data_IF_498124950774
#
_entry.id   IF_498124950774
#
_cell.length_a   1.000
_cell.length_b   1.000
_cell.length_c   1.000
_cell.angle_alpha   90.00
_cell.angle_beta   90.00
_cell.angle_gamma   90.00
#
_symmetry.space_group_name_H-M   'P 1'
#
loop_
_entity.id
_entity.type
_entity.pdbx_description
1 polymer ?
#
# COMPACT_ATOMS: atom_id res chain seq x y z
N UNK A 1 12.17 5.22 -14.13
CA UNK A 1 12.45 4.56 -13.23
C UNK A 1 11.06 5.40 -12.12
N UNK A 2 10.06 4.56 -11.92
CA UNK A 2 8.99 5.01 -10.87
C UNK A 2 9.47 4.63 -9.49
N UNK A 3 9.79 4.91 -8.95
CA UNK A 3 9.68 5.64 -7.58
C UNK A 3 9.01 5.83 -6.16
N UNK A 4 8.85 5.47 -5.34
CA UNK A 4 8.60 5.53 -3.89
C UNK A 4 8.63 7.08 -2.98
N UNK A 5 9.76 7.36 -3.35
CA UNK A 5 10.44 8.99 -3.08
C UNK A 5 9.15 10.01 -2.43
N UNK A 6 9.07 10.12 -1.52
CA UNK A 6 8.02 11.41 -1.17
C UNK A 6 6.59 10.77 -1.37
N UNK A 7 6.16 9.59 -1.66
CA UNK A 7 5.14 9.03 -1.73
C UNK A 7 3.98 8.68 -0.37
N UNK A 8 3.26 8.85 -0.09
CA UNK A 8 3.36 8.61 1.84
C UNK A 8 1.66 8.13 2.24
N UNK A 9 0.63 8.06 0.72
CA UNK A 9 -0.33 7.87 1.38
C UNK A 9 -0.96 6.44 -0.14
N UNK A 10 -1.47 5.12 0.75
CA UNK A 10 -0.98 4.39 -0.38
C UNK A 10 -2.45 3.46 -0.61
N UNK A 11 -3.59 3.67 -1.26
CA UNK A 11 -4.56 2.73 -2.10
C UNK A 11 -4.28 1.36 -1.98
N UNK A 12 -5.04 0.63 -0.98
CA UNK A 12 -4.98 -0.63 -1.29
C UNK A 12 -6.61 -1.06 -1.72
N UNK A 13 -7.39 -1.02 -3.01
CA UNK A 13 -8.47 -1.73 -3.11
C UNK A 13 -8.87 -3.18 -4.12
N UNK A 14 -10.15 -3.73 -3.69
CA UNK A 14 -10.56 -4.80 -4.34
C UNK A 14 -10.86 -4.18 -5.54
N UNK A 15 -11.18 -5.27 -6.39
CA UNK A 15 -12.42 -4.55 -7.97
C UNK A 15 -13.80 -4.44 -7.26
N UNK A 16 -14.46 -3.47 -7.91
CA UNK A 16 -15.87 -3.11 -8.04
C UNK A 16 -16.27 -2.64 -9.16
N UNK A 17 -17.63 -2.34 -9.44
CA UNK A 17 -18.16 -1.86 -10.44
C UNK A 17 -17.99 -0.39 -10.90
N UNK A 18 -17.40 0.77 -10.30
CA UNK A 18 -16.92 1.60 -10.41
C UNK A 18 -15.66 2.13 -10.34
N UNK A 19 -14.42 1.17 -10.73
CA UNK A 19 -12.83 1.04 -10.61
C UNK A 19 -12.31 2.41 -10.73
N UNK A 20 -12.65 2.46 -12.18
CA UNK A 20 -11.87 3.27 -12.68
C UNK A 20 -11.95 4.94 -12.58
N UNK A 21 -13.77 5.23 -12.01
CA UNK A 21 -13.96 6.39 -11.52
C UNK A 21 -13.51 6.66 -9.89
N UNK A 22 -13.53 5.41 -9.07
CA UNK A 22 -13.22 5.26 -7.72
C UNK A 22 -11.70 5.52 -7.65
N UNK A 23 -11.01 4.97 -8.51
CA UNK A 23 -9.21 5.01 -8.42
C UNK A 23 -8.83 6.77 -8.87
N UNK A 24 -9.79 7.19 -10.04
CA UNK A 24 -9.58 8.64 -10.19
C UNK A 24 -9.93 9.92 -9.31
N UNK A 25 -10.96 9.53 -8.44
CA UNK A 25 -11.49 9.89 -7.46
C UNK A 25 -10.12 10.25 -6.15
N UNK A 26 -9.56 8.96 -5.97
CA UNK A 26 -8.96 8.69 -4.78
C UNK A 26 -7.73 9.29 -5.36
N UNK A 27 -6.95 9.27 -6.11
CA UNK A 27 -5.77 9.78 -6.63
C UNK A 27 -5.90 11.27 -6.83
N UNK A 28 -7.59 12.03 -7.43
CA UNK A 28 -7.45 13.54 -7.17
C UNK A 28 -7.53 13.78 -6.11
N UNK A 29 -8.06 12.94 -5.12
CA UNK A 29 -8.08 13.37 -3.44
C UNK A 29 -6.18 13.38 -2.93
N UNK A 30 -5.39 12.97 -3.76
CA UNK A 30 -4.38 12.66 -3.03
C UNK A 30 -3.09 11.74 -2.91
N UNK A 31 -4.31 10.47 -3.28
CA UNK A 31 -3.51 9.08 -3.21
C UNK A 31 -2.28 8.80 -3.88
N UNK A 32 -0.85 8.14 -3.84
CA UNK A 32 -0.11 8.33 -4.25
C UNK A 32 0.32 7.25 -4.93
N UNK A 33 -0.14 5.92 -4.61
CA UNK A 33 0.24 5.00 -4.83
C UNK A 33 -1.26 3.96 -4.36
N UNK A 34 -1.47 2.93 -5.90
CA UNK A 34 -2.44 2.30 -6.10
C UNK A 34 -2.03 1.11 -6.09
N UNK A 35 -3.05 -0.23 -5.74
CA UNK A 35 -2.76 -1.48 -5.89
C UNK A 35 -4.31 -1.97 -5.96
N UNK A 36 -4.17 -2.88 -6.64
CA UNK A 36 -5.21 -3.54 -7.21
C UNK A 36 -5.15 -4.78 -6.30
N UNK A 37 -6.35 -5.35 -5.34
CA UNK A 37 -6.05 -6.52 -4.75
C UNK A 37 -7.29 -7.16 -4.55
N UNK A 38 -7.62 -8.55 -5.27
CA UNK A 38 -8.53 -9.07 -5.91
C UNK A 38 -8.05 -10.51 -5.58
N UNK A 39 -8.67 -11.23 -4.34
CA UNK A 39 -8.12 -12.75 -4.56
C UNK A 39 -9.43 -13.42 -4.81
N UNK A 40 -10.57 -13.30 -5.30
CA UNK A 40 -11.47 -14.02 -5.91
C UNK A 40 -11.84 -14.01 -7.27
N UNK A 41 -10.78 -12.91 -8.27
CA UNK A 41 -10.63 -12.83 -9.66
C UNK A 41 -9.28 -13.71 -10.40
N UNK A 42 -9.91 -14.87 -11.44
CA UNK A 42 -9.20 -15.17 -12.13
C UNK A 42 -8.27 -14.32 -12.92
N UNK A 43 -6.97 -15.53 -13.02
CA UNK A 43 -6.08 -14.24 -14.26
C UNK A 43 -6.62 -13.48 -15.21
N UNK A 44 -8.28 -13.95 -16.13
CA UNK A 44 -8.56 -13.15 -17.42
C UNK A 44 -8.69 -11.53 -16.45
N UNK A 45 -10.17 -12.24 -15.66
CA UNK A 45 -10.74 -11.45 -15.12
C UNK A 45 -9.60 -10.45 -14.58
N UNK A 46 -8.91 -10.07 -13.53
CA UNK A 46 -8.13 -9.60 -13.40
C UNK A 46 -6.96 -8.88 -13.91
N UNK A 47 -6.40 -9.09 -14.76
CA UNK A 47 -5.43 -8.34 -16.58
C UNK A 47 -6.59 -7.14 -16.78
N UNK A 48 -7.84 -7.45 -16.86
CA UNK A 48 -8.95 -6.50 -17.34
C UNK A 48 -9.19 -5.60 -16.49
N UNK A 49 -8.96 -5.37 -14.87
CA UNK A 49 -9.09 -4.77 -14.26
C UNK A 49 -7.68 -4.25 -13.58
N UNK A 50 -6.94 -5.21 -14.06
CA UNK A 50 -5.51 -4.15 -13.83
C UNK A 50 -4.95 -2.96 -14.73
N UNK A 51 -5.84 -3.40 -16.55
CA UNK A 51 -5.49 -2.87 -17.34
C UNK A 51 -6.67 -0.85 -17.26
N UNK A 52 -7.66 -1.36 -16.82
CA UNK A 52 -8.76 -0.48 -16.15
C UNK A 52 -7.76 0.67 -15.03
N UNK A 53 -7.47 0.27 -13.97
CA UNK A 53 -6.23 1.02 -13.00
C UNK A 53 -5.05 1.68 -13.66
N UNK A 54 -4.29 0.74 -14.42
CA UNK A 54 -3.04 0.94 -14.84
C UNK A 54 -3.29 2.24 -15.66
N UNK A 55 -4.54 2.34 -16.53
CA UNK A 55 -4.66 3.66 -17.08
C UNK A 55 -4.84 4.82 -16.25
N UNK A 56 -5.83 4.61 -14.99
CA UNK A 56 -6.29 6.11 -14.50
C UNK A 56 -4.58 6.45 -13.97
N UNK A 57 -4.21 5.42 -13.12
CA UNK A 57 -2.76 5.54 -12.86
C UNK A 57 -1.60 6.51 -13.86
N UNK A 58 -1.84 5.94 -14.95
CA UNK A 58 -0.93 6.40 -15.89
C UNK A 58 -0.97 7.61 -16.29
N UNK A 59 -2.61 8.66 -16.29
CA UNK A 59 -2.98 10.00 -16.58
C UNK A 59 -2.32 10.98 -15.29
N UNK A 60 -2.32 9.96 -14.07
CA UNK A 60 -1.99 10.65 -13.12
C UNK A 60 -0.63 10.83 -12.39
N UNK A 61 0.17 9.82 -13.30
CA UNK A 61 1.55 10.08 -13.17
C UNK A 61 2.12 8.83 -11.11
N UNK A 62 0.91 8.12 -11.05
CA UNK A 62 0.46 7.37 -9.96
C UNK A 62 1.40 6.09 -10.00
N UNK A 63 1.90 5.33 -9.43
CA UNK A 63 2.57 3.99 -9.20
C UNK A 63 1.38 2.81 -9.20
N UNK A 64 0.79 1.90 -10.34
CA UNK A 64 0.00 0.89 -9.78
C UNK A 64 0.74 -0.30 -9.74
N UNK A 65 0.27 -0.87 -8.60
CA UNK A 65 0.90 -2.19 -8.14
C UNK A 65 -0.13 -3.25 -8.30
N UNK A 66 0.25 -4.43 -8.47
CA UNK A 66 -0.78 -5.78 -8.24
C UNK A 66 -0.27 -6.35 -6.88
N UNK A 67 -1.48 -7.07 -6.76
CA UNK A 67 -1.37 -8.15 -5.83
C UNK A 67 -0.91 -9.40 -5.92
N UNK A 68 0.03 -10.03 -4.96
CA UNK A 68 0.23 -11.39 -4.95
C UNK A 68 1.11 -11.88 -6.61
N UNK A 69 0.89 -11.72 -7.59
CA UNK A 69 0.95 -12.35 -8.88
C UNK A 69 2.11 -11.18 -9.91
N UNK A 70 3.27 -11.77 -9.85
CA UNK A 70 4.45 -11.16 -10.34
C UNK A 70 4.17 -11.31 -12.03
N UNK A 71 3.42 -12.28 -12.23
CA UNK A 71 3.26 -13.02 -13.45
C UNK A 71 2.85 -12.00 -14.27
N UNK A 72 1.34 -11.75 -13.72
CA UNK A 72 0.37 -11.04 -14.04
C UNK A 72 0.80 -9.45 -14.00
N UNK A 73 1.14 -9.21 -13.10
CA UNK A 73 1.76 -8.06 -13.09
C UNK A 73 2.79 -7.24 -14.10
N UNK A 74 3.51 -8.39 -14.53
CA UNK A 74 4.28 -8.00 -15.88
C UNK A 74 3.42 -7.66 -16.91
N UNK A 75 2.34 -8.94 -17.50
CA UNK A 75 1.70 -8.94 -18.23
C UNK A 75 0.37 -6.95 -18.38
N UNK A 76 0.09 -7.27 -16.85
CA UNK A 76 -0.50 -5.66 -17.22
C UNK A 76 0.38 -4.55 -17.16
N UNK A 77 1.35 -4.57 -17.27
CA UNK A 77 2.20 -3.39 -17.38
C UNK A 77 1.78 -3.02 -15.92
N UNK A 78 2.13 -3.24 -14.90
CA UNK A 78 2.23 -2.65 -13.42
C UNK A 78 3.58 -1.84 -13.19
N UNK A 79 3.75 -1.34 -12.34
CA UNK A 79 4.65 -0.74 -11.51
C UNK A 79 5.65 -1.76 -11.11
N UNK A 80 4.99 -2.43 -10.39
CA UNK A 80 5.30 -3.48 -9.79
C UNK A 80 4.51 -4.85 -8.80
N UNK A 81 4.69 -4.98 -8.04
CA UNK A 81 4.10 -6.41 -7.01
C UNK A 81 3.70 -6.10 -5.36
N UNK A 82 2.79 -6.61 -5.06
CA UNK A 82 3.08 -6.63 -3.28
C UNK A 82 3.07 -7.95 -3.00
N UNK A 83 3.68 -8.90 -2.45
CA UNK A 83 3.50 -10.28 -2.18
C UNK A 83 3.00 -10.10 -0.12
N UNK A 84 2.63 -11.18 0.21
CA UNK A 84 2.77 -11.99 1.76
C UNK A 84 3.74 -12.91 1.87
N UNK A 85 3.53 -13.30 2.91
CA UNK A 85 4.84 -14.27 3.38
C UNK A 85 4.40 -15.76 2.26
N UNK A 86 3.27 -15.98 2.46
CA UNK A 86 2.63 -17.19 1.55
C UNK A 86 2.97 -17.60 0.06
N UNK A 87 2.98 -16.28 -0.38
CA UNK A 87 3.36 -15.97 -1.84
C UNK A 87 4.23 -16.24 -2.89
N UNK A 88 4.50 -15.98 -4.00
CA UNK A 88 5.56 -15.84 -4.60
C UNK A 88 6.92 -15.52 -3.79
N UNK A 89 7.98 -15.62 -3.53
CA UNK A 89 8.93 -14.83 -2.70
C UNK A 89 10.08 -13.52 -3.61
N UNK A 90 10.05 -12.68 -2.67
CA UNK A 90 10.19 -11.07 -3.54
C UNK A 90 11.81 -11.70 -4.22
N UNK A 91 12.62 -12.49 -4.15
CA UNK A 91 13.55 -12.49 -5.42
C UNK A 91 13.23 -13.33 -6.45
N UNK A 92 12.05 -14.20 -6.65
CA UNK A 92 11.15 -14.94 -7.76
C UNK A 92 10.25 -13.19 -8.30
N UNK A 93 9.57 -12.90 -7.51
CA UNK A 93 9.05 -11.42 -7.92
C UNK A 93 10.14 -10.40 -9.09
N UNK A 94 11.46 -9.97 -8.35
CA UNK A 94 12.18 -9.71 -8.60
C UNK A 94 12.92 -10.53 -10.38
N UNK A 95 12.64 -11.36 -10.49
CA UNK A 95 13.45 -12.05 -11.58
C UNK A 95 12.65 -12.24 -12.76
N UNK A 96 11.18 -11.93 -12.54
CA UNK A 96 9.73 -11.78 -13.21
C UNK A 96 10.09 -10.58 -13.73
N UNK A 97 9.89 -9.59 -13.22
CA UNK A 97 9.59 -7.99 -13.36
C UNK A 97 11.01 -7.60 -13.55
N UNK A 98 11.75 -7.46 -13.26
CA UNK A 98 13.76 -6.51 -13.74
C UNK A 98 13.87 -5.86 -12.14
N UNK A 99 15.00 -5.25 -12.28
CA UNK A 99 15.51 -4.61 -11.59
C UNK A 99 14.52 -3.28 -11.21
N UNK A 100 13.76 -2.48 -12.56
CA UNK A 100 13.21 -1.29 -11.98
C UNK A 100 11.78 -1.70 -11.56
N UNK A 101 11.50 -2.64 -11.33
CA UNK A 101 9.84 -2.35 -10.54
C UNK A 101 10.23 -2.57 -9.24
N UNK A 102 8.64 -2.09 -9.06
CA UNK A 102 8.59 -1.83 -7.52
C UNK A 102 8.39 -3.45 -6.75
N UNK A 103 8.58 -3.73 -5.80
CA UNK A 103 8.35 -5.22 -5.54
C UNK A 103 8.30 -4.88 -3.76
N UNK A 104 7.44 -4.88 -2.84
CA UNK A 104 6.34 -4.45 -1.85
C UNK A 104 6.64 -6.02 -0.75
N UNK A 105 6.85 -6.38 0.40
CA UNK A 105 6.43 -7.68 0.46
C UNK A 105 6.03 -7.44 2.33
N UNK A 106 4.42 -7.94 3.13
CA UNK A 106 3.66 -7.99 4.00
C UNK A 106 4.78 -8.78 5.20
N UNK A 107 4.94 -7.52 6.27
CA UNK A 107 5.75 -8.30 7.38
C UNK A 107 4.21 -8.32 8.41
N UNK A 108 4.13 -9.23 9.54
CA UNK A 108 3.66 -8.81 10.69
C UNK A 108 3.85 -9.26 12.17
N UNK A 109 5.31 -9.89 12.27
CA UNK A 109 5.43 -9.80 13.62
C UNK A 109 7.20 -9.36 13.35
N UNK A 110 7.57 -9.44 14.43
CA UNK A 110 9.44 -9.45 14.33
C UNK A 110 10.24 -9.86 13.41
N UNK A 111 9.99 -11.51 13.97
CA UNK A 111 10.46 -12.43 13.00
C UNK A 111 10.67 -12.34 11.47
N UNK A 112 9.24 -12.12 11.08
CA UNK A 112 8.96 -11.77 9.64
C UNK A 112 9.72 -10.51 9.62
N UNK A 113 9.77 -9.19 10.11
CA UNK A 113 10.51 -8.12 9.80
C UNK A 113 11.87 -7.96 9.43
N UNK A 114 12.50 -9.06 10.50
CA UNK A 114 14.19 -9.44 10.54
C UNK A 114 14.54 -10.08 9.33
N UNK A 115 13.88 -10.86 8.46
CA UNK A 115 13.65 -11.84 7.53
C UNK A 115 13.70 -10.91 5.77
N UNK A 116 12.76 -10.13 6.63
CA UNK A 116 12.47 -8.95 5.56
C UNK A 116 13.76 -8.11 5.21
N UNK A 117 14.24 -7.78 6.26
CA UNK A 117 15.32 -6.26 5.89
C UNK A 117 16.71 -7.34 4.66
N UNK A 118 16.65 -8.81 4.44
CA UNK A 118 17.84 -8.69 3.73
C UNK A 118 16.95 -9.14 2.19
N UNK A 119 15.72 -8.97 2.50
CA UNK A 119 15.15 -9.41 0.74
C UNK A 119 15.19 -8.28 0.26
N UNK A 120 15.31 -8.59 -1.32
CA UNK A 120 14.98 -7.47 -2.32
C UNK A 120 14.56 -7.08 -2.91
N UNK A 121 13.50 -6.42 -1.59
CA UNK A 121 12.01 -5.86 -1.57
C UNK A 121 12.53 -3.77 -1.80
N UNK A 122 11.33 -3.21 -2.45
CA UNK A 122 11.57 -1.64 -2.65
C UNK A 122 11.04 -0.83 -1.06
N UNK A 123 9.86 -1.83 -0.65
CA UNK A 123 9.09 -1.21 0.63
C UNK A 123 8.73 -2.22 1.45
N UNK A 124 8.47 -2.23 2.69
CA UNK A 124 7.88 -3.00 3.77
C UNK A 124 6.48 -2.78 4.43
N UNK A 125 5.69 -3.83 4.31
CA UNK A 125 4.04 -3.30 4.64
C UNK A 125 4.44 -3.71 5.86
N UNK A 126 3.71 -3.23 7.10
CA UNK A 126 3.30 -3.85 8.94
C UNK A 126 2.47 -3.65 8.96
N UNK A 127 1.40 -4.74 9.52
CA UNK A 127 0.00 -4.52 9.98
C UNK A 127 -0.55 -5.57 9.74
N UNK A 128 -1.70 -6.02 10.27
CA UNK A 128 -2.85 -4.62 10.39
C UNK A 128 -2.29 -4.50 11.73
N UNK A 129 -2.40 -2.99 12.03
CA UNK A 129 -2.31 -2.31 13.16
C UNK A 129 -3.72 -2.99 14.42
N UNK A 130 -4.86 -2.49 13.77
CA UNK A 130 -5.85 -3.40 14.14
C UNK A 130 -6.44 -4.44 13.29
N UNK A 131 -7.03 -5.48 14.04
CA UNK A 131 -7.92 -6.56 13.47
C UNK A 131 -9.14 -5.93 12.54
N UNK A 132 -9.05 -6.48 11.06
CA UNK A 132 -9.46 -5.90 10.08
C UNK A 132 -10.61 -6.93 9.38
N UNK A 133 -11.47 -6.83 8.67
CA UNK A 133 -12.07 -7.53 7.85
C UNK A 133 -11.15 -7.90 7.06
N UNK A 134 -10.86 -6.72 6.10
CA UNK A 134 -9.52 -7.06 5.11
C UNK A 134 -8.69 -8.33 5.19
N UNK A 135 -8.19 -8.74 6.36
CA UNK A 135 -7.42 -9.69 6.15
C UNK A 135 -8.51 -10.34 7.40
N UNK A 136 -9.20 -11.57 7.27
CA UNK A 136 -9.67 -12.16 8.28
C UNK A 136 -9.20 -13.54 8.64
N UNK A 137 -8.90 -13.54 10.25
CA UNK A 137 -8.13 -14.45 11.26
C UNK A 137 -7.16 -13.83 11.54
N UNK A 138 -6.41 -12.49 10.88
CA UNK A 138 -5.08 -11.89 11.79
C UNK A 138 -5.64 -10.93 12.49
N UNK A 139 -5.11 -11.42 13.87
CA UNK A 139 -4.71 -10.21 15.24
C UNK A 139 -4.51 -9.13 15.03
N UNK A 140 -4.66 -7.80 15.50
CA UNK A 140 -3.58 -6.62 15.13
C UNK A 140 -2.31 -6.56 15.84
N UNK A 141 -1.63 -6.05 14.76
CA UNK A 141 -0.12 -6.08 15.59
C UNK A 141 0.35 -5.06 16.30
N UNK A 142 -0.56 -4.64 16.87
CA UNK A 142 -0.56 -2.81 17.15
C UNK A 142 0.31 -2.27 17.05
N UNK A 143 0.48 -0.89 17.55
CA UNK A 143 0.86 0.45 17.12
C UNK A 143 2.55 0.30 17.36
N UNK A 144 2.80 -0.85 18.56
CA UNK A 144 4.17 -0.61 18.96
C UNK A 144 4.97 -1.49 17.55
N UNK A 145 4.39 -2.58 17.07
CA UNK A 145 5.26 -2.87 15.83
C UNK A 145 5.48 -2.16 14.78
N UNK A 146 4.47 -1.41 14.29
CA UNK A 146 4.39 -0.22 13.51
C UNK A 146 5.86 0.36 13.84
N UNK A 147 5.85 0.65 14.78
CA UNK A 147 7.22 2.07 15.32
C UNK A 147 8.45 0.99 15.21
N UNK A 148 8.04 -0.67 15.76
CA UNK A 148 9.71 -1.31 15.11
C UNK A 148 10.18 -1.23 14.09
N UNK A 149 9.05 -1.67 13.47
CA UNK A 149 8.99 -1.64 11.62
C UNK A 149 9.80 -0.86 11.00
N UNK A 150 9.31 0.28 11.50
CA UNK A 150 9.91 1.79 10.92
C UNK A 150 10.73 2.03 11.21
N UNK A 151 11.58 1.91 12.50
CA UNK A 151 12.79 2.64 12.92
C UNK A 151 13.73 1.75 12.65
N UNK A 152 13.65 0.03 11.87
CA UNK A 152 14.40 -0.89 11.90
C UNK A 152 14.39 -1.07 10.31
N UNK A 153 13.83 -0.52 9.43
CA UNK A 153 14.22 -0.70 8.22
C UNK A 153 14.51 1.13 7.36
N UNK A 154 15.64 0.42 6.79
CA UNK A 154 16.37 1.55 5.89
C UNK A 154 15.39 2.12 4.70
N UNK A 155 14.24 0.54 4.46
CA UNK A 155 13.26 1.34 2.99
C UNK A 155 11.99 1.72 3.89
N UNK A 156 11.35 2.60 2.92
CA UNK A 156 9.77 2.89 3.52
C UNK A 156 9.26 1.68 3.92
N UNK A 157 8.21 1.70 5.35
CA UNK A 157 7.38 0.87 6.14
C UNK A 157 5.73 1.22 5.74
N UNK A 158 5.18 1.06 4.53
CA UNK A 158 3.95 1.22 4.54
C UNK A 158 2.83 0.92 6.05
N UNK A 159 2.20 1.29 6.62
CA UNK A 159 1.49 0.98 7.68
C UNK A 159 -0.30 0.53 7.42
N UNK A 160 -0.65 -0.58 7.53
CA UNK A 160 -1.92 -0.91 7.28
C UNK A 160 -2.52 -0.96 8.68
N UNK A 161 -3.67 -0.75 8.45
CA UNK A 161 -5.44 -1.77 9.26
C UNK A 161 -5.59 -0.49 10.88
N UNK A 162 -6.88 -0.02 9.84
CA UNK A 162 -7.55 1.05 10.64
C UNK A 162 -6.92 2.42 10.11
N UNK A 163 -6.30 2.76 9.09
CA UNK A 163 -5.62 4.14 9.11
C UNK A 163 -6.83 5.05 8.78
N UNK A 164 -6.94 6.32 9.39
CA UNK A 164 -7.95 7.19 8.86
C UNK A 164 -7.31 8.69 9.68
N UNK A 165 -7.85 9.54 9.27
CA UNK A 165 -7.45 11.42 9.68
C UNK A 165 -7.52 11.06 11.13
N UNK A 166 -8.20 9.88 11.68
CA UNK A 166 -8.38 10.07 13.44
C UNK A 166 -7.23 9.27 14.03
N UNK A 167 -6.85 8.40 13.00
CA UNK A 167 -5.34 7.32 13.73
C UNK A 167 -4.04 7.72 12.85
N UNK A 168 -4.16 8.45 11.97
CA UNK A 168 -2.99 9.08 11.76
C UNK A 168 -1.97 9.82 12.42
N UNK A 169 -2.61 10.65 13.34
CA UNK A 169 -1.38 11.38 14.16
C UNK A 169 -0.89 10.05 15.44
N UNK A 170 -1.63 9.46 15.51
CA UNK A 170 -0.89 8.61 16.65
C UNK A 170 -0.20 8.16 16.08
N UNK A 171 0.16 7.30 15.16
CA UNK A 171 1.06 6.59 14.08
C UNK A 171 2.25 7.41 13.74
N UNK A 172 1.88 8.94 13.21
CA UNK A 172 3.25 9.68 12.73
C UNK A 172 3.99 9.79 14.07
N UNK A 173 3.41 10.08 15.47
CA UNK A 173 4.13 10.45 16.64
C UNK A 173 4.68 9.07 16.76
N UNK A 174 4.49 7.70 16.67
CA UNK A 174 5.21 6.26 16.58
C UNK A 174 5.86 6.35 15.59
N UNK A 175 6.40 7.41 15.02
CA UNK A 175 7.62 7.07 14.04
C UNK A 175 7.18 7.06 12.37
N UNK A 176 5.71 6.69 12.03
CA UNK A 176 5.24 5.79 11.11
C UNK A 176 5.23 7.36 9.80
N UNK A 177 5.72 7.06 8.53
CA UNK A 177 5.82 8.27 7.63
C UNK A 177 5.07 7.78 6.62
N UNK A 178 4.57 6.70 6.24
CA UNK A 178 3.67 6.25 5.08
C UNK A 178 2.61 5.04 5.61
N UNK A 179 1.59 5.28 5.03
CA UNK A 179 -0.22 4.53 5.27
C UNK A 179 -0.72 3.94 4.21
N UNK A 180 -0.98 2.72 4.48
CA UNK A 180 -1.79 2.51 3.27
C UNK A 180 -3.38 1.99 3.65
N UNK A 181 -4.16 2.54 3.15
CA UNK A 181 -5.83 2.67 3.47
C UNK A 181 -6.93 1.88 2.50
N UNK A 182 -7.61 1.29 2.96
CA UNK A 182 -8.83 0.62 2.03
C UNK A 182 -9.89 0.73 2.82
N UNK A 183 -10.30 0.62 3.95
CA UNK A 183 -11.92 0.79 4.16
C UNK A 183 -12.33 2.31 4.01
N UNK A 184 -11.81 3.35 4.66
CA UNK A 184 -11.72 4.86 4.57
C UNK A 184 -12.31 5.16 3.70
N UNK A 185 -11.19 5.07 2.27
CA UNK A 185 -11.94 5.19 0.97
C UNK A 185 -12.87 3.96 0.16
N UNK A 186 -12.91 3.26 0.47
CA UNK A 186 -13.37 2.04 0.03
C UNK A 186 -15.03 2.19 0.23
N UNK A 187 -15.38 2.64 1.73
CA UNK A 187 -16.66 2.36 1.72
C UNK A 187 -17.14 4.12 2.12
N UNK A 188 -16.23 4.82 1.57
CA UNK A 188 -16.39 6.65 1.48
C UNK A 188 -18.09 6.80 0.41
N UNK A 189 -18.68 7.78 0.61
CA UNK A 189 -19.83 7.68 -0.38
C UNK A 189 -18.98 9.03 -1.40
N UNK A 190 -17.75 9.84 -1.14
CA UNK A 190 -17.34 10.83 -1.48
C UNK A 190 -15.79 10.07 -1.28
N UNK A 191 -15.42 9.71 -2.33
CA UNK A 191 -13.70 9.41 -2.06
C UNK A 191 -13.07 9.89 -2.27
N UNK A 192 -12.90 10.78 -3.23
CA UNK A 192 -12.13 12.25 -3.31
C UNK A 192 -11.95 13.13 -1.76
N UNK A 193 -13.32 13.20 -1.54
CA UNK A 193 -13.00 14.25 -0.22
C UNK A 193 -12.49 13.12 1.13
N UNK A 194 -12.81 12.11 0.87
CA UNK A 194 -12.18 11.30 2.29
C UNK A 194 -10.76 11.13 1.74
N UNK A 195 -10.26 10.65 0.74
CA UNK A 195 -8.75 10.52 0.00
C UNK A 195 -8.04 12.54 0.90
N UNK A 196 -9.10 13.50 0.60
CA UNK A 196 -8.14 14.51 0.65
C UNK A 196 -7.89 15.03 1.92
N UNK A 197 -9.56 14.79 3.05
CA UNK A 197 -8.93 14.62 4.55
C UNK A 197 -8.25 14.01 5.04
N UNK A 198 -7.45 12.43 4.25
CA UNK A 198 -6.85 11.55 5.20
C UNK A 198 -5.52 12.44 4.58
N UNK A 199 -5.06 12.73 3.39
CA UNK A 199 -3.89 13.70 2.90
C UNK A 199 -3.16 14.63 3.85
N UNK A 200 -4.33 15.39 4.03
CA UNK A 200 -4.54 16.47 5.33
C UNK A 200 -4.02 16.04 6.09
N UNK A 201 -4.58 15.20 7.13
CA UNK A 201 -3.95 14.82 8.25
C UNK A 201 -2.58 14.04 8.00
N UNK A 202 -2.39 13.67 7.18
CA UNK A 202 -1.43 12.72 7.32
C UNK A 202 -0.06 14.02 6.67
N UNK A 203 -0.41 15.16 6.00
CA UNK A 203 0.50 15.99 5.79
C UNK A 203 1.02 16.96 7.12
N UNK A 204 -0.20 17.35 7.80
CA UNK A 204 0.06 18.18 9.27
C UNK A 204 0.40 17.13 10.38
N UNK A 205 0.73 15.69 10.36
CA UNK A 205 1.10 14.96 11.20
C UNK A 205 2.47 15.02 11.01
N UNK A 206 2.95 14.85 10.00
CA UNK A 206 4.37 15.23 9.54
C UNK A 206 4.62 16.50 9.67
N UNK A 207 4.28 17.60 9.41
CA UNK A 207 5.02 18.63 9.73
C UNK A 207 5.09 18.95 11.18
N UNK A 208 4.19 18.62 11.94
CA UNK A 208 3.97 18.28 13.15
C UNK A 208 5.52 17.69 14.27
N UNK A 209 5.81 16.55 13.63
CA UNK A 209 7.00 15.72 13.97
C UNK A 209 9.10 16.24 13.57
N UNK A 210 8.27 17.25 12.42
CA UNK A 210 9.25 17.80 11.77
C UNK A 210 9.91 18.93 12.60
N UNK A 211 8.54 19.82 13.09
CA UNK A 211 9.19 20.69 14.33
C UNK A 211 9.47 20.62 15.76
N UNK A 212 8.91 19.50 16.33
CA UNK A 212 9.63 18.77 17.27
C UNK A 212 11.07 17.59 17.68
N UNK A 213 11.07 17.66 16.43
CA UNK A 213 12.59 16.65 16.35
C UNK A 213 13.60 17.55 15.99
#
# INVERSE_FOLDING_TARGET
MTTLAGRRLYLCTPDRPDLAAFVAACVAGGVDVVQLRDKSLDARPLLRRAAVVRAVCADHGVPFVLNDRPDLALEAGAAGVHVGQDDAPPALARRILGSDAIVGLSTHDPDQLEQALDEPVDYLSAGPVVPTPTKPGREGTGVAYAALATARSARPVFVTGGVSPTTVPALAAAGVRHFVVVRWLTEAADPQAAARALRDAVDRALEAEAEDG
#
